data_IF_537680655341
#
_entry.id   IF_537680655341
#
_cell.length_a   1.000
_cell.length_b   1.000
_cell.length_c   1.000
_cell.angle_alpha   90.00
_cell.angle_beta   90.00
_cell.angle_gamma   90.00
#
_symmetry.space_group_name_H-M   'P 1'
#
loop_
_entity.id
_entity.type
_entity.pdbx_description
1 polymer ?
#
# COMPACT_ATOMS: atom_id res chain seq x y z
N UNK A 1 7.61 -4.06 -6.61
CA UNK A 1 7.01 -3.29 -4.93
C UNK A 1 6.27 -2.24 -5.86
N UNK A 2 4.86 -1.96 -5.30
CA UNK A 2 3.70 -0.93 -5.95
C UNK A 2 4.02 0.02 -5.11
N UNK A 3 4.06 1.06 -5.41
CA UNK A 3 4.72 2.50 -5.14
C UNK A 3 3.29 3.03 -3.79
N UNK A 4 1.98 2.54 -3.89
CA UNK A 4 1.07 2.33 -2.79
C UNK A 4 1.22 1.16 -1.64
N UNK A 5 1.83 0.29 -1.91
CA UNK A 5 2.42 -0.56 -0.79
C UNK A 5 3.76 0.03 -0.13
N UNK A 6 4.53 0.67 -0.58
CA UNK A 6 5.16 1.74 -0.14
C UNK A 6 4.41 2.61 0.88
N UNK A 7 4.38 3.38 0.09
CA UNK A 7 3.18 4.33 0.96
C UNK A 7 2.40 4.12 2.18
N UNK A 8 1.74 2.72 2.22
CA UNK A 8 1.18 2.18 3.13
C UNK A 8 2.08 1.90 4.21
N UNK A 9 3.22 0.86 3.86
CA UNK A 9 4.23 0.82 4.93
C UNK A 9 4.97 2.14 5.42
N UNK A 10 5.45 3.23 4.48
CA UNK A 10 6.00 4.58 5.32
C UNK A 10 5.03 5.01 6.17
N UNK A 11 3.51 5.33 5.81
CA UNK A 11 2.50 5.94 6.76
C UNK A 11 2.43 4.93 8.13
N UNK A 12 2.59 3.73 8.38
CA UNK A 12 2.70 2.49 9.49
C UNK A 12 3.84 2.86 9.87
N UNK A 13 5.43 3.24 9.35
CA UNK A 13 6.36 3.57 10.31
C UNK A 13 6.43 4.90 10.84
N UNK A 14 6.14 5.83 9.56
CA UNK A 14 6.72 7.44 9.99
C UNK A 14 5.25 8.47 10.78
N UNK A 15 5.79 8.66 11.72
CA UNK A 15 4.43 9.42 12.31
C UNK A 15 4.77 10.95 11.67
N UNK A 16 5.89 11.19 10.76
CA UNK A 16 5.83 12.85 10.27
C UNK A 16 4.67 12.92 9.28
N UNK A 17 4.90 11.79 8.43
CA UNK A 17 4.63 11.07 7.04
C UNK A 17 3.14 10.89 7.37
N UNK A 18 2.27 10.67 8.60
CA UNK A 18 1.00 10.33 9.03
C UNK A 18 0.47 11.90 9.08
N UNK A 19 1.64 13.06 9.55
CA UNK A 19 0.66 14.13 10.46
C UNK A 19 1.07 14.73 8.89
N UNK A 20 1.85 14.58 7.13
CA UNK A 20 1.83 15.27 6.18
C UNK A 20 0.79 14.90 5.31
N UNK A 21 0.01 13.38 5.84
CA UNK A 21 -0.93 12.78 4.54
C UNK A 21 -2.12 13.17 5.35
N UNK A 22 -2.54 13.23 6.95
CA UNK A 22 -3.31 13.94 7.61
C UNK A 22 -4.04 15.53 7.09
N UNK A 23 -3.03 16.57 6.80
CA UNK A 23 -2.80 17.77 6.37
C UNK A 23 -3.10 17.83 5.02
N UNK A 24 -2.48 17.43 3.95
CA UNK A 24 -2.43 17.16 2.83
C UNK A 24 -2.26 15.48 1.83
N UNK A 25 -3.24 14.96 1.96
CA UNK A 25 -3.02 13.17 1.67
C UNK A 25 -2.80 13.59 -0.03
N UNK A 26 -4.11 14.40 -0.53
CA UNK A 26 -2.80 14.09 -1.82
C UNK A 26 -1.89 14.95 -2.20
N UNK A 27 -1.34 15.74 -1.95
CA UNK A 27 0.02 15.87 -1.92
C UNK A 27 1.19 15.20 -1.92
N UNK A 28 0.89 14.02 -0.09
CA UNK A 28 1.56 12.89 -0.38
C UNK A 28 1.40 11.79 -0.89
N UNK A 29 0.35 11.63 -1.81
CA UNK A 29 0.33 10.88 -2.74
C UNK A 29 0.84 10.62 -4.03
N UNK A 30 0.40 12.40 -4.56
CA UNK A 30 1.24 12.58 -5.85
C UNK A 30 3.05 12.46 -5.64
N UNK A 31 3.55 12.89 -4.19
CA UNK A 31 4.85 12.47 -4.11
C UNK A 31 5.75 11.13 -4.47
N UNK A 32 4.83 10.37 -3.75
CA UNK A 32 4.78 8.83 -4.31
C UNK A 32 4.07 8.49 -5.84
N UNK A 33 4.28 9.15 -6.63
CA UNK A 33 3.69 9.41 -7.93
C UNK A 33 2.35 8.31 -8.42
N UNK A 34 1.74 8.22 -7.31
CA UNK A 34 0.90 7.30 -7.48
C UNK A 34 -0.01 7.24 -8.44
N UNK A 35 -0.84 6.43 -9.07
CA UNK A 35 -1.84 6.90 -9.99
C UNK A 35 -3.02 7.12 -9.66
N UNK A 36 -3.91 8.27 -10.51
CA UNK A 36 -5.19 8.95 -10.05
C UNK A 36 -6.03 7.84 -9.66
N UNK A 37 -6.17 6.38 -10.39
CA UNK A 37 -6.83 5.30 -9.30
C UNK A 37 -6.69 5.12 -7.92
N UNK A 38 -5.28 4.71 -7.83
CA UNK A 38 -4.72 4.53 -6.47
C UNK A 38 -5.20 6.19 -5.57
N UNK A 39 -5.20 6.91 -5.97
CA UNK A 39 -5.50 8.18 -5.16
C UNK A 39 -7.02 8.19 -5.23
N UNK A 40 -7.91 8.01 -5.84
CA UNK A 40 -9.28 7.69 -5.82
C UNK A 40 -9.74 7.02 -4.86
N UNK A 41 -9.14 5.93 -5.11
CA UNK A 41 -9.10 4.50 -4.04
C UNK A 41 -8.79 5.01 -2.66
N UNK A 42 -7.60 5.45 -2.09
CA UNK A 42 -6.93 5.73 -1.23
C UNK A 42 -8.05 7.32 -0.45
N UNK A 43 -8.87 7.80 -1.18
CA UNK A 43 -9.43 9.17 -0.98
C UNK A 43 -10.94 8.87 -0.01
N UNK A 44 -11.15 7.53 -1.29
CA UNK A 44 -12.89 7.16 -1.20
C UNK A 44 -12.70 5.84 0.02
N UNK A 45 -11.53 5.49 0.43
CA UNK A 45 -10.85 4.50 1.61
C UNK A 45 -11.10 3.70 1.47
N UNK A 46 -11.36 2.75 -0.32
CA UNK A 46 -11.79 1.66 -0.74
C UNK A 46 -10.59 1.10 -0.53
N UNK A 47 -10.96 0.07 0.79
CA UNK A 47 -9.86 -0.87 1.06
C UNK A 47 -9.90 -2.29 0.31
N UNK A 48 -10.62 -2.22 -0.72
CA UNK A 48 -10.69 -3.49 -1.49
C UNK A 48 -9.99 -2.94 -2.75
N UNK A 49 -9.85 -1.67 -2.78
CA UNK A 49 -9.16 -1.31 -4.31
C UNK A 49 -7.82 -0.96 -4.38
N UNK A 50 -7.54 -0.65 -2.41
CA UNK A 50 -6.38 -0.22 -2.31
C UNK A 50 -5.56 -1.53 -2.16
N UNK A 51 -6.20 -2.73 -1.46
CA UNK A 51 -5.44 -3.81 -1.82
C UNK A 51 -4.97 -4.89 -3.18
N UNK A 52 -5.95 -4.71 -4.16
CA UNK A 52 -5.81 -4.72 -5.29
C UNK A 52 -4.81 -4.30 -5.86
N UNK A 53 -4.91 -2.53 -5.96
CA UNK A 53 -3.38 -2.08 -6.50
C UNK A 53 -2.68 -2.06 -5.89
N UNK A 54 -2.35 -2.09 -4.13
CA UNK A 54 -0.82 -2.11 -3.87
C UNK A 54 -0.53 -3.72 -4.33
N UNK A 55 -0.95 -4.61 -5.05
CA UNK A 55 -0.79 -6.22 -5.11
C UNK A 55 -0.33 -6.57 -3.77
N UNK A 56 -1.66 -6.21 -2.86
CA UNK A 56 -1.59 -7.06 -1.54
C UNK A 56 -2.28 -8.51 -1.85
N UNK A 57 -2.93 -8.57 -3.20
CA UNK A 57 -3.89 -9.56 -3.66
C UNK A 57 -3.14 -10.63 -4.19
N UNK A 58 -1.74 -10.13 -4.36
CA UNK A 58 -0.64 -11.54 -5.32
C UNK A 58 0.25 -11.85 -3.79
N UNK A 59 -0.47 -11.57 -2.48
CA UNK A 59 0.16 -12.55 -1.72
C UNK A 59 -1.42 -13.27 -1.46
N UNK A 60 -1.75 -13.83 -2.05
CA UNK A 60 -2.54 -14.96 -2.17
C UNK A 60 -1.76 -16.17 -2.12
N UNK A 61 -1.26 -17.01 -1.11
CA UNK A 61 -0.29 -17.71 -1.19
C UNK A 61 0.17 -18.36 -2.18
N UNK A 62 0.97 -18.48 -3.24
CA UNK A 62 1.12 -19.32 -4.15
C UNK A 62 1.60 -20.52 -3.03
N UNK A 63 0.97 -21.66 -3.81
CA UNK A 63 1.10 -22.83 -2.02
C UNK A 63 2.23 -23.20 -2.29
N UNK A 64 3.43 -23.02 -2.17
CA UNK A 64 4.97 -23.24 -2.48
C UNK A 64 5.75 -22.98 -1.31
N UNK A 65 5.14 -22.47 -0.03
CA UNK A 65 6.40 -22.77 0.94
C UNK A 65 6.14 -24.50 0.93
N UNK A 66 7.09 -25.21 0.04
CA UNK A 66 7.28 -26.14 0.51
C UNK A 66 8.40 -25.81 2.25
N UNK A 67 7.78 -25.54 3.16
CA UNK A 67 8.28 -26.06 4.22
C UNK A 67 9.45 -26.83 4.23
N UNK A 68 10.33 -26.44 4.72
CA UNK A 68 11.53 -26.97 4.42
C UNK A 68 11.63 -27.94 5.86
N UNK A 69 10.96 -29.32 6.06
CA UNK A 69 11.00 -30.02 6.86
C UNK A 69 12.46 -30.64 6.73
N UNK A 70 13.51 -30.13 7.83
CA UNK A 70 14.37 -30.23 8.28
C UNK A 70 14.16 -31.55 8.90
N UNK A 71 14.78 -33.30 8.50
CA UNK A 71 14.43 -34.10 8.88
C UNK A 71 16.34 -34.33 9.45
#
# INVERSE_FOLDING_TARGET
MSELKRLLIDLAEQPDLQKAYKADPEAVMRSYRLSEEAIAAMLAKDVEAIKRLSGLDSIRSNGTVQAHDYR
#
